data_IF_701153638528
#
_entry.id   IF_701153638528
#
_cell.length_a   1.000
_cell.length_b   1.000
_cell.length_c   1.000
_cell.angle_alpha   90.00
_cell.angle_beta   90.00
_cell.angle_gamma   90.00
#
_symmetry.space_group_name_H-M   'P 1'
#
loop_
_entity.id
_entity.type
_entity.pdbx_description
1 polymer ?
#
# COMPACT_ATOMS: atom_id res chain seq x y z
N UNK A 1 5.56 -2.85 12.54
CA UNK A 1 4.61 -3.84 11.23
C UNK A 1 4.92 -3.56 9.62
N UNK A 2 5.27 -4.62 9.30
CA UNK A 2 5.82 -4.21 7.72
C UNK A 2 4.48 -4.71 7.13
N UNK A 3 4.21 -3.73 5.82
CA UNK A 3 2.78 -3.24 5.04
C UNK A 3 3.27 -3.54 3.34
N UNK A 4 2.92 -4.23 2.82
CA UNK A 4 3.28 -4.19 1.57
C UNK A 4 2.30 -3.99 0.68
N UNK A 5 1.93 -3.14 -0.24
CA UNK A 5 1.30 -2.49 -1.27
C UNK A 5 1.67 -3.68 -2.69
N UNK A 6 0.87 -4.68 -2.96
CA UNK A 6 1.07 -5.55 -4.05
C UNK A 6 0.33 -5.84 -4.81
N UNK A 7 0.34 -5.15 -5.94
CA UNK A 7 -0.65 -5.95 -7.24
C UNK A 7 0.27 -6.15 -8.40
N UNK A 8 -0.09 -7.22 -9.35
CA UNK A 8 0.41 -7.39 -10.80
C UNK A 8 0.30 -6.07 -11.79
N UNK A 9 -0.93 -5.82 -11.98
CA UNK A 9 -1.35 -4.72 -12.25
C UNK A 9 -0.33 -3.68 -12.01
N UNK A 10 -0.22 -2.52 -13.01
CA UNK A 10 0.33 -1.48 -12.89
C UNK A 10 -0.95 -0.38 -13.36
N UNK A 11 -0.78 0.87 -12.23
CA UNK A 11 -1.38 1.95 -12.42
C UNK A 11 -2.80 1.18 -11.04
N UNK A 12 -2.88 0.55 -10.24
CA UNK A 12 -3.82 0.49 -9.44
C UNK A 12 -3.74 1.48 -8.16
N UNK A 13 -2.55 2.38 -8.11
CA UNK A 13 -2.53 3.31 -6.98
C UNK A 13 -1.73 2.50 -6.00
N UNK A 14 -0.81 1.39 -6.19
CA UNK A 14 -0.12 1.32 -4.87
C UNK A 14 1.24 2.53 -4.27
N UNK A 15 1.25 2.95 -5.10
CA UNK A 15 2.41 4.08 -4.50
C UNK A 15 1.68 4.97 -4.08
N UNK A 16 0.81 5.50 -4.76
CA UNK A 16 -0.30 6.35 -4.15
C UNK A 16 -0.70 6.10 -2.29
N UNK A 17 -1.04 4.99 -2.45
CA UNK A 17 -1.64 4.68 -1.29
C UNK A 17 -0.59 4.20 -0.35
N UNK A 18 0.63 3.81 -0.65
CA UNK A 18 1.94 3.24 0.10
C UNK A 18 2.17 5.16 0.79
N UNK A 19 2.34 6.12 0.16
CA UNK A 19 2.32 7.22 0.03
C UNK A 19 2.05 7.91 1.62
N UNK A 20 0.40 7.78 0.99
CA UNK A 20 -0.43 8.47 1.62
C UNK A 20 -0.88 7.52 3.26
N UNK A 21 -1.16 6.43 3.17
CA UNK A 21 -0.87 5.39 4.61
C UNK A 21 0.48 5.79 4.91
N UNK A 22 1.60 6.19 4.63
CA UNK A 22 2.93 6.39 5.52
C UNK A 22 2.50 7.55 5.98
N UNK A 23 2.10 8.81 5.31
CA UNK A 23 1.95 10.40 5.52
C UNK A 23 0.93 10.32 6.74
N UNK A 24 -0.12 9.25 6.82
CA UNK A 24 -0.92 9.35 8.07
C UNK A 24 -0.74 8.46 9.07
N UNK A 25 0.16 7.85 8.76
CA UNK A 25 0.66 7.37 10.34
C UNK A 25 1.83 8.48 10.84
N UNK A 26 2.50 8.92 10.23
CA UNK A 26 3.51 9.86 10.44
C UNK A 26 3.07 11.18 11.46
N UNK A 27 1.86 11.15 10.40
CA UNK A 27 1.17 12.30 11.02
C UNK A 27 0.38 12.29 12.50
N UNK A 28 0.22 11.12 12.57
CA UNK A 28 -0.17 10.88 13.92
C UNK A 28 1.04 10.47 15.14
N UNK A 29 2.32 11.21 14.17
CA UNK A 29 3.76 10.89 15.61
C UNK A 29 4.36 9.92 15.17
N UNK A 30 4.12 8.74 14.33
CA UNK A 30 4.71 7.67 14.58
C UNK A 30 5.68 7.82 13.38
N UNK A 31 6.88 6.75 13.84
CA UNK A 31 7.96 6.45 13.06
C UNK A 31 7.96 5.67 11.85
N UNK A 32 7.84 6.12 10.42
CA UNK A 32 6.90 5.19 9.57
C UNK A 32 8.64 5.45 8.14
N UNK A 33 8.88 4.01 7.68
CA UNK A 33 9.87 4.13 6.75
C UNK A 33 9.04 3.41 5.13
N UNK A 34 9.64 4.03 3.97
CA UNK A 34 9.05 3.69 2.79
C UNK A 34 9.71 2.89 2.24
N UNK A 35 9.59 1.84 1.59
CA UNK A 35 10.63 1.12 0.69
C UNK A 35 9.88 1.17 -0.48
N UNK A 36 10.73 1.68 -1.19
CA UNK A 36 10.76 1.63 -2.94
C UNK A 36 11.16 0.43 -3.30
N UNK A 37 10.34 -0.82 -3.80
CA UNK A 37 10.74 -1.57 -4.44
C UNK A 37 10.60 -1.67 -5.97
N UNK A 38 9.78 -0.51 -6.55
CA UNK A 38 9.74 -0.66 -7.67
C UNK A 38 10.92 0.26 -8.26
N UNK A 39 11.66 -0.56 -9.64
CA UNK A 39 12.64 -0.05 -10.01
C UNK A 39 12.59 1.52 -10.86
N UNK A 40 10.82 1.50 -10.99
CA UNK A 40 10.58 2.40 -11.77
C UNK A 40 10.79 3.81 -10.84
N UNK A 41 10.94 3.89 -9.25
CA UNK A 41 11.09 5.02 -8.27
C UNK A 41 10.06 5.93 -8.35
N UNK A 42 8.91 5.64 -8.02
CA UNK A 42 8.30 6.51 -8.00
C UNK A 42 7.96 7.23 -6.94
N UNK A 43 7.92 6.23 -5.29
CA UNK A 43 8.21 6.94 -4.40
C UNK A 43 9.67 7.61 -4.10
N UNK A 44 10.51 7.49 -4.60
CA UNK A 44 11.71 8.35 -4.57
C UNK A 44 11.25 9.61 -5.26
N UNK A 45 10.83 9.63 -6.21
CA UNK A 45 10.94 10.96 -6.90
C UNK A 45 9.94 11.51 -6.39
N UNK A 46 9.04 11.15 -5.39
CA UNK A 46 7.68 12.16 -4.88
C UNK A 46 9.06 12.45 -3.65
N UNK A 47 9.47 11.37 -3.04
CA UNK A 47 10.16 12.42 -1.59
C UNK A 47 11.43 13.43 -2.18
N UNK A 48 12.40 13.43 -3.30
CA UNK A 48 12.76 14.03 -3.70
C UNK A 48 11.98 15.18 -4.29
N UNK A 49 10.77 15.51 -5.09
CA UNK A 49 10.24 16.58 -5.08
C UNK A 49 10.26 17.34 -4.18
N UNK A 50 9.35 16.37 -2.91
CA UNK A 50 9.12 17.40 -1.39
C UNK A 50 10.26 17.92 -1.21
N UNK A 51 11.44 17.44 -1.11
CA UNK A 51 12.70 18.08 -0.86
C UNK A 51 12.97 19.65 -1.31
N UNK A 52 12.53 18.77 -3.15
CA UNK A 52 13.02 20.58 -3.76
C UNK A 52 11.82 21.39 -3.57
N UNK A 53 10.66 21.47 -2.73
CA UNK A 53 10.20 22.29 -2.93
C UNK A 53 10.44 22.57 -1.13
N UNK A 54 11.16 22.12 -0.52
CA UNK A 54 11.36 22.89 1.00
C UNK A 54 10.62 22.18 1.34
N UNK A 55 9.77 21.38 1.24
CA UNK A 55 9.16 20.73 2.62
C UNK A 55 9.49 19.85 3.32
N UNK A 56 9.22 20.14 4.64
CA UNK A 56 9.66 18.72 5.86
C UNK A 56 9.46 17.55 5.29
N UNK A 57 10.49 17.25 5.53
CA UNK A 57 10.13 15.35 5.78
C UNK A 57 9.60 14.88 6.69
N UNK A 58 8.44 13.65 5.96
CA UNK A 58 7.20 13.12 6.87
C UNK A 58 8.05 11.89 7.60
N UNK A 59 8.23 11.12 6.76
CA UNK A 59 8.90 10.03 6.87
C UNK A 59 10.37 9.80 6.18
N UNK A 60 10.88 8.64 6.28
CA UNK A 60 11.67 8.13 5.67
C UNK A 60 11.57 7.35 4.21
N UNK A 61 12.36 7.65 3.36
CA UNK A 61 11.93 6.76 2.22
C UNK A 61 13.51 6.52 1.33
N UNK A 62 13.61 5.02 1.20
CA UNK A 62 14.39 4.21 0.54
C UNK A 62 14.10 3.59 -0.65
N UNK A 63 15.01 3.36 -1.07
CA UNK A 63 14.85 2.77 -2.74
C UNK A 63 16.16 1.28 -2.14
N UNK A 64 15.10 0.17 -2.25
CA UNK A 64 15.07 -1.60 -2.31
C UNK A 64 14.70 -2.30 -3.28
N UNK A 65 14.97 -2.17 -4.09
CA UNK A 65 14.27 -3.21 -5.54
C UNK A 65 15.56 -4.51 -5.49
N UNK A 66 15.49 -5.29 -4.82
CA UNK A 66 16.23 -6.36 -4.87
C UNK A 66 15.51 -7.44 -4.33
N UNK A 67 16.06 -8.59 -4.96
CA UNK A 67 15.51 -9.77 -4.40
C UNK A 67 16.23 -10.20 -2.75
N UNK A 68 16.77 -9.47 -1.90
CA UNK A 68 16.84 -9.45 -0.70
C UNK A 68 16.30 -8.68 0.09
N UNK A 69 15.13 -7.59 -0.34
CA UNK A 69 14.58 -7.04 0.68
C UNK A 69 13.67 -8.01 1.77
N UNK A 70 13.51 -8.95 1.66
CA UNK A 70 13.03 -10.17 2.52
C UNK A 70 14.09 -10.12 4.09
N UNK A 71 15.13 -9.34 3.57
CA UNK A 71 16.28 -9.86 4.80
C UNK A 71 16.41 -8.47 5.57
N UNK A 72 16.43 -7.75 4.55
CA UNK A 72 16.82 -5.69 4.88
C UNK A 72 15.49 -5.36 5.76
N UNK A 73 14.34 -5.76 5.14
CA UNK A 73 12.51 -5.33 5.39
C UNK A 73 13.02 -4.65 7.36
N UNK A 74 13.00 -6.57 7.64
CA UNK A 74 12.98 -6.60 9.41
C UNK A 74 13.62 -5.61 10.05
N UNK A 75 15.30 -5.87 9.61
CA UNK A 75 15.92 -4.74 9.92
C UNK A 75 15.53 -3.06 10.21
N UNK A 76 15.14 -2.47 9.19
CA UNK A 76 14.55 -1.18 8.85
C UNK A 76 13.39 -1.31 10.10
N UNK A 77 12.33 -2.34 10.21
CA UNK A 77 11.25 -2.21 11.13
C UNK A 77 11.72 -2.21 12.35
N UNK A 78 13.15 -2.68 13.09
CA UNK A 78 13.23 -2.14 14.39
C UNK A 78 13.48 -0.79 14.99
N UNK A 79 13.70 0.29 13.86
CA UNK A 79 14.03 1.54 14.15
C UNK A 79 12.45 2.41 14.04
N UNK A 80 11.28 1.60 13.14
CA UNK A 80 10.30 2.16 12.64
C UNK A 80 9.39 1.30 13.24
N UNK A 81 7.95 2.48 13.41
CA UNK A 81 6.68 1.63 13.58
C UNK A 81 5.84 0.80 12.60
N UNK A 82 6.27 1.19 11.56
CA UNK A 82 5.49 1.21 10.50
C UNK A 82 6.65 1.21 9.45
N UNK A 83 6.80 0.35 8.08
CA UNK A 83 7.16 -0.18 7.32
C UNK A 83 6.74 -0.66 6.38
N UNK A 84 6.63 0.71 5.07
CA UNK A 84 5.40 0.70 3.93
C UNK A 84 6.63 0.08 2.89
N UNK A 85 6.05 -1.44 2.50
CA UNK A 85 6.90 -1.32 1.09
C UNK A 85 5.77 -1.42 0.09
N UNK A 86 6.48 -0.23 -0.97
CA UNK A 86 5.97 0.44 -2.68
C UNK A 86 6.24 -0.82 -2.97
N UNK A 87 5.42 -1.86 -3.58
CA UNK A 87 6.07 -3.00 -4.50
C UNK A 87 6.19 -2.57 -6.33
N UNK A 88 6.39 -3.04 -6.86
CA UNK A 88 6.76 -3.80 -8.27
C UNK A 88 5.44 -3.71 -8.85
N UNK A 89 5.38 -3.40 -9.78
CA UNK A 89 4.12 -4.53 -10.83
C UNK A 89 4.97 -5.57 -11.82
N UNK A 90 4.48 -6.76 -11.56
CA UNK A 90 5.19 -8.14 -12.67
C UNK A 90 6.27 -8.23 -12.53
N UNK A 91 6.92 -8.31 -11.63
CA UNK A 91 8.62 -8.39 -10.98
C UNK A 91 8.06 -9.26 -9.67
N UNK A 92 8.38 -10.81 -10.31
CA UNK A 92 7.81 -12.37 -9.56
C UNK A 92 9.08 -11.66 -8.63
N UNK A 93 10.28 -11.84 -8.68
CA UNK A 93 11.33 -12.03 -7.43
C UNK A 93 10.87 -11.37 -6.37
N UNK A 94 11.12 -9.89 -6.64
CA UNK A 94 11.23 -8.98 -5.98
C UNK A 94 9.55 -9.03 -5.34
N UNK A 95 8.02 -9.26 -6.17
CA UNK A 95 7.02 -9.69 -5.16
C UNK A 95 7.40 -10.74 -3.98
N UNK A 96 7.53 -11.87 -4.51
CA UNK A 96 8.12 -12.79 -3.84
C UNK A 96 8.70 -12.27 -1.80
N UNK A 97 9.72 -11.77 -2.70
CA UNK A 97 10.47 -10.88 -1.76
C UNK A 97 9.97 -9.96 -0.93
N UNK A 98 9.47 -8.92 -0.92
CA UNK A 98 8.01 -8.24 -0.63
C UNK A 98 7.46 -8.68 0.28
N UNK A 99 6.32 -10.18 -0.68
CA UNK A 99 5.20 -11.27 0.30
C UNK A 99 6.51 -11.73 2.08
N UNK A 100 7.63 -12.08 1.29
CA UNK A 100 8.36 -12.95 3.10
C UNK A 100 8.44 -11.86 3.60
N UNK A 101 8.73 -10.48 3.67
CA UNK A 101 8.95 -9.88 4.29
C UNK A 101 7.90 -8.84 5.43
N UNK A 102 6.66 -8.83 4.41
CA UNK A 102 5.46 -8.82 4.72
C UNK A 102 4.96 -9.46 6.02
N UNK A 103 3.86 -8.58 7.37
CA UNK A 103 3.63 -8.30 7.98
C UNK A 103 1.75 -8.84 7.99
N UNK A 104 1.69 -7.92 7.13
CA UNK A 104 0.36 -7.65 6.33
C UNK A 104 0.76 -7.24 4.24
N UNK A 105 -0.15 -7.61 3.83
CA UNK A 105 -0.09 -7.54 2.32
C UNK A 105 -1.63 -6.64 2.21
N UNK A 106 -1.27 -5.36 1.32
CA UNK A 106 -2.64 -5.10 0.75
C UNK A 106 -2.89 -4.76 -0.68
N UNK A 107 -3.82 -5.69 -1.10
CA UNK A 107 -3.86 -5.76 -2.07
C UNK A 107 -4.61 -4.71 -3.11
N UNK A 108 -4.49 -3.67 -3.79
CA UNK A 108 -5.56 -2.78 -4.16
C UNK A 108 -5.97 -3.15 -5.50
N UNK A 109 -7.39 -3.10 -5.80
CA UNK A 109 -7.87 -3.53 -6.66
C UNK A 109 -8.76 -2.24 -6.93
N UNK A 110 -8.80 -2.26 -8.43
CA UNK A 110 -9.89 -1.25 -9.05
C UNK A 110 -11.30 -1.70 -9.35
N UNK A 111 -12.78 -1.18 -8.91
CA UNK A 111 -13.41 -1.37 -9.31
C UNK A 111 -14.02 -1.70 -11.13
N UNK A 112 -13.59 -2.80 -11.52
CA UNK A 112 -13.52 -3.22 -13.13
C UNK A 112 -13.69 -4.89 -13.39
N UNK A 113 -14.32 -4.69 -14.40
CA UNK A 113 -14.49 -6.24 -14.89
C UNK A 113 -13.09 -7.34 -14.78
N UNK A 114 -12.39 -6.72 -15.45
CA UNK A 114 -10.80 -6.79 -15.73
C UNK A 114 -9.82 -6.78 -14.94
N UNK A 115 -10.49 -6.72 -13.63
CA UNK A 115 -9.20 -6.78 -12.29
C UNK A 115 -9.67 -8.33 -11.62
N UNK A 116 -10.78 -9.03 -11.73
CA UNK A 116 -10.69 -9.87 -11.36
C UNK A 116 -9.34 -11.00 -11.73
N UNK A 117 -8.91 -10.85 -12.91
CA UNK A 117 -8.06 -11.73 -13.38
C UNK A 117 -6.79 -11.41 -13.02
N UNK A 118 -5.82 -10.37 -13.01
CA UNK A 118 -4.94 -9.62 -12.39
C UNK A 118 -4.50 -9.76 -10.72
N UNK A 119 -5.99 -10.24 -10.19
CA UNK A 119 -5.70 -10.62 -8.65
C UNK A 119 -5.52 -12.43 -8.89
N UNK A 120 -5.99 -13.13 -9.99
CA UNK A 120 -5.70 -14.25 -9.93
C UNK A 120 -4.08 -14.41 -9.52
N UNK A 121 -3.54 -14.36 -10.01
CA UNK A 121 -1.79 -13.83 -10.52
C UNK A 121 -1.36 -13.66 -9.00
N UNK A 122 -1.59 -12.58 -8.44
CA UNK A 122 -1.44 -12.11 -7.32
C UNK A 122 -1.89 -13.40 -5.82
N UNK A 123 -3.04 -13.84 -6.29
CA UNK A 123 -3.26 -15.02 -5.32
C UNK A 123 -2.86 -16.12 -5.42
N UNK A 124 -1.95 -16.30 -6.30
CA UNK A 124 -0.99 -17.87 -6.86
C UNK A 124 0.40 -16.99 -5.94
N UNK A 125 0.59 -16.28 -5.92
CA UNK A 125 1.87 -15.42 -5.43
C UNK A 125 1.64 -15.88 -4.05
N UNK A 126 0.68 -15.37 -3.47
CA UNK A 126 0.70 -14.79 -1.77
C UNK A 126 -0.05 -16.44 -1.59
N UNK A 127 -0.43 -17.32 -2.15
CA UNK A 127 -0.74 -18.69 -1.56
C UNK A 127 0.99 -19.56 -1.69
N UNK A 128 1.85 -19.52 -2.54
CA UNK A 128 3.08 -19.98 -2.31
C UNK A 128 3.55 -19.40 -1.45
N UNK A 129 3.56 -18.00 -1.05
CA UNK A 129 4.39 -17.29 -0.02
C UNK A 129 3.69 -18.13 1.44
N UNK A 130 2.46 -18.19 1.54
CA UNK A 130 1.87 -18.89 2.72
C UNK A 130 2.33 -19.99 3.40
N UNK A 131 3.19 -20.67 2.17
CA UNK A 131 3.65 -21.67 2.25
C UNK A 131 4.61 -21.75 3.26
N UNK A 132 5.79 -21.18 3.01
CA UNK A 132 6.65 -20.55 3.98
C UNK A 132 6.64 -19.47 5.17
N UNK A 133 5.42 -18.67 4.93
CA UNK A 133 5.05 -17.74 5.86
C UNK A 133 3.24 -17.77 6.09
N UNK A 134 2.80 -18.94 7.02
CA UNK A 134 1.46 -19.78 7.26
C UNK A 134 0.62 -18.09 8.07
N UNK A 135 1.07 -17.31 9.49
CA UNK A 135 0.54 -16.07 9.27
C UNK A 135 0.74 -14.86 8.45
N UNK A 136 0.76 -14.96 7.15
CA UNK A 136 0.95 -13.83 6.29
C UNK A 136 -0.37 -13.66 6.07
N UNK A 137 -0.70 -12.01 6.79
CA UNK A 137 -2.33 -11.67 6.89
C UNK A 137 -2.05 -11.05 5.19
N UNK A 138 -3.10 -11.23 4.53
CA UNK A 138 -3.55 -10.12 3.47
C UNK A 138 -4.89 -9.61 3.15
N UNK A 139 -5.23 -8.75 2.91
CA UNK A 139 -6.48 -7.41 2.36
C UNK A 139 -6.67 -7.21 0.97
N UNK A 140 -7.54 -7.09 0.29
CA UNK A 140 -8.15 -6.39 -0.33
C UNK A 140 -8.45 -4.98 -0.05
N UNK A 141 -7.90 -4.30 -1.28
CA UNK A 141 -8.53 -2.49 -0.78
C UNK A 141 -9.22 -2.23 -2.41
N UNK A 142 -10.14 -1.83 -2.03
CA UNK A 142 -11.22 -1.38 -3.14
C UNK A 142 -10.48 0.62 -3.41
N UNK A 143 -9.65 0.45 -4.42
CA UNK A 143 -9.06 1.77 -4.50
C UNK A 143 -9.56 2.68 -6.11
N UNK A 144 -9.91 3.83 -6.71
CA UNK A 144 -9.93 4.46 -7.54
C UNK A 144 -11.11 3.97 -7.76
N UNK A 145 -12.31 4.16 -6.49
CA UNK A 145 -13.93 4.40 -6.59
C UNK A 145 -14.19 5.03 -7.25
N UNK A 146 -15.42 5.01 -8.69
CA UNK A 146 -16.04 6.00 -8.90
C UNK A 146 -17.14 6.45 -7.59
N UNK A 147 -17.75 7.99 -7.42
CA UNK A 147 -18.68 7.95 -6.43
C UNK A 147 -20.17 7.27 -6.62
N UNK A 148 -20.20 6.62 -5.83
CA UNK A 148 -21.83 5.53 -5.70
C UNK A 148 -21.88 4.57 -7.39
N UNK A 149 -20.65 4.14 -7.58
CA UNK A 149 -21.16 3.32 -9.20
C UNK A 149 -21.32 1.69 -8.60
N UNK A 150 -22.45 1.58 -9.21
CA UNK A 150 -22.97 -0.15 -9.02
C UNK A 150 -22.05 -0.86 -8.97
N UNK A 151 -21.02 -1.07 -10.19
CA UNK A 151 -19.62 -1.58 -10.25
C UNK A 151 -18.75 -1.48 -9.12
N UNK A 152 -18.44 -0.40 -8.30
CA UNK A 152 -18.26 -0.80 -6.75
C UNK A 152 -18.36 -1.49 -5.79
N UNK A 153 -19.87 -1.53 -5.90
CA UNK A 153 -20.76 -2.59 -4.89
C UNK A 153 -20.65 -3.75 -5.33
N UNK A 154 -21.04 -3.89 -6.86
CA UNK A 154 -20.88 -5.10 -7.54
C UNK A 154 -19.22 -6.05 -7.10
N UNK A 155 -18.45 -5.28 -7.38
CA UNK A 155 -16.73 -5.51 -6.66
C UNK A 155 -16.91 -5.83 -5.26
N UNK A 156 -17.23 -5.15 -4.82
CA UNK A 156 -17.20 -5.18 -2.93
C UNK A 156 -17.58 -6.57 -2.59
N UNK A 157 -19.24 -7.08 -3.54
CA UNK A 157 -20.22 -8.37 -2.94
C UNK A 157 -19.15 -9.26 -3.54
N UNK A 158 -18.83 -9.02 -4.83
CA UNK A 158 -17.70 -10.61 -5.45
C UNK A 158 -16.66 -10.62 -4.47
N UNK A 159 -15.89 -9.72 -3.87
CA UNK A 159 -14.65 -9.99 -3.12
C UNK A 159 -14.84 -10.02 -1.83
N UNK A 160 -15.86 -10.21 -1.02
CA UNK A 160 -16.55 -10.16 0.05
C UNK A 160 -16.34 -11.82 0.94
N UNK A 161 -16.52 -12.69 -0.06
CA UNK A 161 -16.80 -13.99 0.22
C UNK A 161 -15.35 -14.61 -0.34
N UNK A 162 -14.36 -14.01 -0.62
CA UNK A 162 -13.08 -14.40 -0.94
C UNK A 162 -11.97 -14.10 0.40
N UNK A 163 -10.59 -14.93 -0.13
CA UNK A 163 -9.83 -14.71 0.70
C UNK A 163 -8.65 -14.54 -0.54
N UNK A 164 -7.77 -13.59 0.19
CA UNK A 164 -7.74 -12.72 1.34
C UNK A 164 -9.41 -12.07 1.46
N UNK A 165 -10.03 -11.47 2.83
CA UNK A 165 -11.23 -10.77 3.01
C UNK A 165 -10.85 -8.93 2.40
N UNK A 166 -11.50 -8.67 1.82
CA UNK A 166 -11.84 -7.17 1.57
C UNK A 166 -11.77 -6.15 3.03
N UNK A 167 -11.12 -4.74 2.93
CA UNK A 167 -11.57 -4.19 3.72
C UNK A 167 -12.28 -3.39 3.60
N UNK A 168 -13.25 -2.91 4.81
CA UNK A 168 -14.38 -1.65 4.48
C UNK A 168 -14.18 -0.45 3.81
N UNK A 169 -13.19 0.10 4.23
CA UNK A 169 -12.49 1.22 3.66
C UNK A 169 -12.03 1.55 2.43
N UNK A 170 -12.80 2.09 1.60
CA UNK A 170 -12.71 2.57 -0.07
C UNK A 170 -11.37 3.92 0.20
N UNK A 171 -11.01 3.78 -0.64
CA UNK A 171 -10.59 5.04 -1.28
C UNK A 171 -11.29 5.88 -2.77
N UNK A 172 -11.63 6.67 -3.01
CA UNK A 172 -11.79 6.87 -3.94
C UNK A 172 -11.02 7.53 -5.36
N UNK A 173 -11.64 7.62 -6.69
CA UNK A 173 -10.91 8.58 -7.68
C UNK A 173 -10.92 10.01 -7.46
N UNK A 174 -9.62 10.40 -7.48
CA UNK A 174 -9.77 11.85 -6.87
C UNK A 174 -8.29 12.35 -7.15
N UNK A 175 -8.86 13.28 -8.14
CA UNK A 175 -7.42 14.35 -8.63
C UNK A 175 -6.71 14.92 -7.46
N UNK A 176 -7.44 15.32 -6.93
CA UNK A 176 -6.21 15.72 -5.42
C UNK A 176 -4.95 14.55 -5.22
N UNK A 177 -5.11 13.43 -5.51
CA UNK A 177 -3.62 12.40 -5.11
C UNK A 177 -2.92 12.91 -6.16
N UNK A 178 -3.14 13.25 -7.51
CA UNK A 178 -2.75 13.33 -8.71
C UNK A 178 -2.04 14.68 -8.49
N UNK A 179 -2.45 16.15 -7.93
CA UNK A 179 -2.33 17.07 -7.61
C UNK A 179 -1.44 17.75 -7.22
N UNK A 180 -1.60 16.63 -5.87
CA UNK A 180 -0.22 16.45 -4.73
C UNK A 180 1.03 16.39 -4.73
N UNK A 181 1.18 15.22 -5.53
CA UNK A 181 1.77 14.73 -6.01
C UNK A 181 2.93 15.15 -6.65
N UNK A 182 2.45 16.43 -7.76
CA UNK A 182 2.90 17.08 -8.23
C UNK A 182 3.92 18.23 -7.60
N UNK A 183 4.06 18.25 -6.25
CA UNK A 183 4.66 19.15 -5.15
C UNK A 183 4.96 18.70 -4.28
N UNK A 184 4.93 16.42 -4.48
CA UNK A 184 5.84 15.98 -3.16
C UNK A 184 4.72 16.39 -2.22
N UNK A 185 3.54 16.93 -2.07
CA UNK A 185 2.62 16.75 -1.22
C UNK A 185 1.63 15.70 -1.27
N UNK A 186 1.09 15.21 0.21
CA UNK A 186 -0.32 14.55 0.69
C UNK A 186 -1.44 15.27 0.52
N UNK A 187 -2.61 14.09 -0.09
CA UNK A 187 -3.32 15.10 -0.25
C UNK A 187 -4.09 15.88 0.86
N UNK A 188 -3.83 15.46 2.49
CA UNK A 188 -4.15 15.68 3.61
C UNK A 188 -3.74 16.90 3.85
N UNK A 189 -2.24 17.12 2.98
CA UNK A 189 -1.66 18.40 3.32
C UNK A 189 -1.96 19.44 2.16
N UNK A 190 -2.62 19.28 1.41
CA UNK A 190 -3.51 20.19 0.25
C UNK A 190 -5.05 20.52 1.23
N UNK A 191 -5.80 19.14 1.59
CA UNK A 191 -7.19 19.80 2.11
C UNK A 191 -7.20 18.73 3.65
N UNK A 192 -7.04 18.92 4.85
CA UNK A 192 -6.91 18.24 6.01
C UNK A 192 -8.76 17.40 6.17
N UNK A 193 -9.98 18.05 5.42
CA UNK A 193 -10.63 18.08 5.64
C UNK A 193 -11.59 17.07 4.12
N UNK A 194 -10.62 16.96 2.67
CA UNK A 194 -11.07 16.64 2.25
C UNK A 194 -11.27 14.70 1.98
N UNK A 195 -12.35 14.54 1.05
CA UNK A 195 -12.96 13.36 0.86
C UNK A 195 -11.60 11.93 0.93
N UNK A 196 -10.68 12.77 -0.02
CA UNK A 196 -9.53 11.89 0.30
C UNK A 196 -9.06 11.73 1.66
N UNK A 197 -8.25 12.84 2.44
CA UNK A 197 -8.01 12.91 3.40
C UNK A 197 -8.43 11.89 4.70
N UNK A 198 -9.99 11.86 4.86
CA UNK A 198 -10.71 11.40 5.20
C UNK A 198 -10.74 8.97 4.96
N UNK A 199 -10.88 9.40 3.97
CA UNK A 199 -10.90 8.01 3.18
C UNK A 199 -9.40 7.27 3.60
N UNK A 200 -8.17 8.01 3.36
CA UNK A 200 -6.73 7.28 3.93
C UNK A 200 -7.01 6.86 5.04
N UNK A 201 -7.52 8.24 6.05
CA UNK A 201 -7.30 8.08 7.42
C UNK A 201 -8.48 6.87 7.99
N UNK A 202 -9.69 6.66 7.46
CA UNK A 202 -10.59 5.34 7.60
C UNK A 202 -9.53 4.29 7.28
N UNK A 203 -8.99 4.13 5.94
CA UNK A 203 -8.29 3.03 6.10
C UNK A 203 -6.98 2.67 6.39
N UNK A 204 -5.97 3.31 7.11
CA UNK A 204 -4.95 3.56 8.01
C UNK A 204 -5.53 2.80 9.88
N UNK A 205 -6.79 3.73 10.18
CA UNK A 205 -7.26 3.66 11.71
C UNK A 205 -8.25 1.95 11.09
N UNK A 206 -8.25 1.42 10.52
CA UNK A 206 -8.94 -0.25 9.85
C UNK A 206 -7.63 -0.85 9.94
N UNK A 207 -6.60 -0.35 9.28
CA UNK A 207 -5.12 -1.80 9.02
C UNK A 207 -4.78 -1.75 10.68
N UNK A 208 -4.72 -0.30 11.61
CA UNK A 208 -4.35 -0.16 13.24
C UNK A 208 -5.15 -1.19 13.90
N UNK A 209 -6.74 -1.79 13.43
CA UNK A 209 -7.22 -2.72 13.94
C UNK A 209 -7.07 -3.83 13.62
N UNK A 210 -6.46 -4.19 12.71
CA UNK A 210 -6.52 -6.30 12.23
C UNK A 210 -5.35 -6.54 13.19
N UNK A 211 -5.92 -7.69 13.96
CA UNK A 211 -4.85 -8.22 14.86
C UNK A 211 -4.38 -9.40 14.07
N UNK A 212 -3.09 -8.89 13.85
CA UNK A 212 -2.18 -8.99 12.50
C UNK A 212 -0.56 -9.77 13.94
N UNK A 213 -0.74 -11.59 13.77
CA UNK A 213 0.56 -12.05 14.57
C UNK A 213 1.42 -11.65 13.84
N UNK A 214 2.57 -10.81 14.78
CA UNK A 214 4.09 -10.62 14.49
C UNK A 214 4.59 -11.93 14.63
N UNK A 215 5.22 -12.00 13.06
CA UNK A 215 6.44 -13.05 13.12
C UNK A 215 7.45 -12.78 14.56
N UNK A 216 7.43 -13.96 15.63
CA UNK A 216 8.54 -13.64 16.76
C UNK A 216 9.81 -13.61 15.96
N UNK A 217 10.89 -12.89 16.38
CA UNK A 217 11.77 -12.12 16.16
C UNK A 217 12.95 -13.94 16.20
#
# INVERSE_FOLDING_TARGET
MIVALLNQKGGVGKTTLALHLAGAWAQRGQRVTVIDADPQGSALDWSQRRGHEGLPRLFSTIGLARDTLHREAPELARDADHVVIDGPPRVAGLMRSALLAADLVLIPVQPSPFDGWASAEMLALLNEARIYRSELAARFVLNRCGARTVIARETGETLADHDPPLLGATVGQRVVFADAAQSGRLASEVDGDSPAAREITALAAEIDRLRIGRAAP
#
